data_IF_783416655970
#
_entry.id   IF_783416655970
#
_cell.length_a   1.000
_cell.length_b   1.000
_cell.length_c   1.000
_cell.angle_alpha   90.00
_cell.angle_beta   90.00
_cell.angle_gamma   90.00
#
_symmetry.space_group_name_H-M   'P 1'
#
loop_
_entity.id
_entity.type
_entity.pdbx_description
1 polymer ?
#
# COMPACT_ATOMS: atom_id res chain seq x y z
N UNK A 1 -19.35 -26.40 -0.23
CA UNK A 1 -18.42 -25.78 -1.03
C UNK A 1 -17.53 -25.52 0.39
N UNK A 2 -15.94 -25.95 0.72
CA UNK A 2 -14.90 -25.82 2.07
C UNK A 2 -14.43 -24.31 1.90
N UNK A 3 -15.19 -23.49 3.24
CA UNK A 3 -15.40 -22.25 3.81
C UNK A 3 -13.82 -22.15 4.87
N UNK A 4 -12.91 -21.47 4.38
CA UNK A 4 -11.88 -21.13 5.82
C UNK A 4 -12.36 -19.31 6.41
N UNK A 5 -13.00 -19.32 7.65
CA UNK A 5 -13.28 -17.86 8.31
C UNK A 5 -12.09 -17.59 9.33
N UNK A 6 -11.51 -16.13 9.25
CA UNK A 6 -10.58 -16.34 10.06
C UNK A 6 -11.21 -13.98 10.51
N UNK A 7 -10.42 -13.88 11.67
CA UNK A 7 -9.84 -13.08 11.89
C UNK A 7 -9.17 -11.93 11.69
N UNK A 8 -9.21 -10.77 10.74
CA UNK A 8 -8.19 -9.60 10.54
C UNK A 8 -8.27 -8.31 11.88
N UNK A 9 -6.85 -8.04 11.64
CA UNK A 9 -7.01 -6.55 12.52
C UNK A 9 -6.25 -5.85 11.76
N UNK A 10 -5.42 -6.31 10.56
CA UNK A 10 -4.88 -5.21 10.23
C UNK A 10 -5.54 -4.37 8.79
N UNK A 11 -5.53 -3.01 8.33
CA UNK A 11 -6.13 -2.22 7.36
C UNK A 11 -6.43 -2.64 6.22
N UNK A 12 -7.25 -2.24 5.45
CA UNK A 12 -8.28 -3.09 4.37
C UNK A 12 -7.11 -2.25 2.92
N UNK A 13 -5.98 -1.81 3.08
CA UNK A 13 -5.29 -1.01 1.82
C UNK A 13 -3.89 -1.67 2.57
N UNK A 14 -3.79 -2.64 2.79
CA UNK A 14 -2.64 -4.21 2.88
C UNK A 14 -2.19 -5.47 2.62
N UNK A 15 -0.96 -5.30 2.37
CA UNK A 15 -1.09 -6.88 1.44
C UNK A 15 -0.58 -7.71 2.51
N UNK A 16 0.12 -7.47 3.72
CA UNK A 16 0.45 -8.47 4.48
C UNK A 16 -0.23 -8.76 5.66
N UNK A 17 -1.54 -8.79 5.67
CA UNK A 17 -2.46 -9.44 6.20
C UNK A 17 -2.32 -10.58 7.71
N UNK A 18 -2.37 -9.83 8.46
CA UNK A 18 -2.06 -10.88 10.08
C UNK A 18 -3.47 -11.89 10.07
N UNK A 19 -3.46 -12.82 9.54
CA UNK A 19 -5.04 -13.93 9.84
C UNK A 19 -5.04 -14.81 11.40
N UNK A 20 -5.93 -14.59 12.26
CA UNK A 20 -6.23 -15.25 13.09
C UNK A 20 -7.16 -15.94 13.30
N UNK A 21 -7.25 -16.99 14.38
CA UNK A 21 -8.72 -17.93 14.36
C UNK A 21 -9.28 -18.41 13.72
N UNK A 22 -8.49 -19.37 13.02
CA UNK A 22 -8.70 -20.46 11.61
C UNK A 22 -9.82 -21.12 11.93
N UNK A 23 -11.05 -20.98 11.33
CA UNK A 23 -12.32 -22.14 11.52
C UNK A 23 -12.80 -22.42 10.39
N UNK A 24 -12.82 -23.70 9.93
CA UNK A 24 -13.01 -24.54 8.89
C UNK A 24 -14.64 -25.20 8.94
N UNK A 25 -15.58 -24.11 7.85
CA UNK A 25 -16.85 -24.63 7.82
C UNK A 25 -17.19 -25.00 6.20
N UNK A 26 -18.09 -25.78 6.19
CA UNK A 26 -19.22 -26.82 4.97
C UNK A 26 -20.16 -25.30 4.58
N UNK A 27 -19.99 -25.09 3.59
CA UNK A 27 -21.12 -24.28 3.34
C UNK A 27 -21.96 -24.33 1.73
N UNK A 28 -22.21 -23.46 1.53
CA UNK A 28 -24.09 -23.61 0.14
C UNK A 28 -23.98 -22.66 -0.30
N UNK A 29 -23.73 -22.73 -1.99
CA UNK A 29 -23.86 -21.55 -2.81
C UNK A 29 -25.23 -21.30 -3.13
N UNK A 30 -25.35 -19.74 -3.18
CA UNK A 30 -26.86 -19.64 -3.70
C UNK A 30 -27.00 -19.66 -5.21
N UNK A 31 -27.77 -20.12 -6.15
CA UNK A 31 -28.06 -20.84 -7.23
C UNK A 31 -27.79 -19.37 -8.60
N UNK A 32 -27.59 -18.14 -7.85
CA UNK A 32 -27.08 -16.63 -8.61
C UNK A 32 -25.93 -16.10 -7.59
N UNK A 33 -24.31 -16.75 -8.12
CA UNK A 33 -23.62 -15.98 -6.81
C UNK A 33 -22.47 -15.33 -7.46
N UNK A 34 -22.28 -14.31 -7.76
CA UNK A 34 -20.57 -13.42 -7.99
C UNK A 34 -19.61 -14.31 -7.70
N UNK A 35 -18.57 -13.84 -8.21
CA UNK A 35 -17.69 -14.21 -7.53
C UNK A 35 -16.57 -13.16 -6.62
N UNK A 36 -16.90 -12.25 -7.49
CA UNK A 36 -16.66 -10.99 -6.91
C UNK A 36 -17.09 -10.58 -5.49
N UNK A 37 -18.35 -10.64 -5.40
CA UNK A 37 -19.38 -10.72 -4.41
C UNK A 37 -19.98 -11.93 -3.75
N UNK A 38 -20.06 -13.17 -3.61
CA UNK A 38 -20.07 -14.02 -3.16
C UNK A 38 -20.99 -13.87 -2.31
N UNK A 39 -22.68 -14.76 -2.06
CA UNK A 39 -23.05 -15.05 -1.04
C UNK A 39 -23.42 -16.46 -1.01
N UNK A 40 -23.43 -16.81 0.70
CA UNK A 40 -23.62 -17.97 0.79
C UNK A 40 -23.84 -18.59 2.41
N UNK A 41 -24.07 -19.37 2.81
CA UNK A 41 -24.85 -19.85 4.12
C UNK A 41 -24.10 -21.05 4.79
N UNK A 42 -23.85 -20.94 5.56
CA UNK A 42 -23.15 -21.54 6.70
C UNK A 42 -24.05 -22.17 7.42
N UNK A 43 -24.29 -23.40 7.99
CA UNK A 43 -25.10 -24.21 9.12
C UNK A 43 -24.17 -24.69 10.05
N UNK A 44 -24.02 -23.63 11.16
CA UNK A 44 -23.56 -24.05 12.33
C UNK A 44 -24.53 -23.14 13.84
N UNK A 45 -24.04 -24.08 14.85
CA UNK A 45 -24.62 -23.73 16.17
C UNK A 45 -23.59 -22.81 16.66
N UNK A 46 -22.26 -22.04 16.01
CA UNK A 46 -20.80 -21.37 16.81
C UNK A 46 -22.02 -19.75 16.26
N UNK A 47 -21.20 -18.71 17.28
CA UNK A 47 -22.01 -17.52 16.70
C UNK A 47 -20.30 -17.31 16.05
N UNK A 48 -20.93 -16.31 14.57
CA UNK A 48 -20.08 -16.06 13.76
C UNK A 48 -19.96 -14.33 13.67
N UNK A 49 -20.19 -14.10 15.21
CA UNK A 49 -20.07 -12.70 14.77
C UNK A 49 -19.01 -11.89 15.05
N UNK A 50 -17.79 -12.55 15.11
CA UNK A 50 -16.46 -12.06 15.53
C UNK A 50 -15.87 -12.23 14.70
N UNK A 51 -16.12 -13.02 13.21
CA UNK A 51 -15.38 -13.50 11.95
C UNK A 51 -15.93 -11.51 10.74
N UNK A 52 -14.77 -11.67 9.92
CA UNK A 52 -14.68 -10.71 9.53
C UNK A 52 -13.92 -10.90 8.30
N UNK A 53 -13.32 -12.31 8.07
CA UNK A 53 -12.73 -12.71 6.55
C UNK A 53 -12.86 -14.31 6.55
N UNK A 54 -12.75 -14.30 5.02
CA UNK A 54 -12.76 -16.02 4.46
C UNK A 54 -12.08 -16.10 3.63
N UNK A 55 -11.15 -17.33 3.02
CA UNK A 55 -10.94 -18.02 2.20
C UNK A 55 -11.92 -19.10 1.36
N UNK A 56 -12.16 -19.05 0.42
CA UNK A 56 -13.17 -19.84 -0.59
C UNK A 56 -12.28 -20.59 -1.53
N UNK A 57 -12.42 -21.99 -1.10
CA UNK A 57 -11.58 -22.86 -1.74
C UNK A 57 -11.96 -22.91 -3.05
N UNK A 58 -12.93 -23.12 -3.54
CA UNK A 58 -13.26 -22.88 -5.09
C UNK A 58 -13.23 -22.07 -5.66
N UNK A 59 -13.12 -20.73 -5.59
CA UNK A 59 -12.58 -19.59 -5.80
C UNK A 59 -10.79 -19.16 -5.66
N UNK A 60 -10.26 -19.96 -5.27
CA UNK A 60 -8.92 -19.54 -4.71
C UNK A 60 -9.13 -18.05 -4.56
N UNK A 61 -9.85 -17.96 -3.68
CA UNK A 61 -9.88 -16.44 -3.70
C UNK A 61 -10.07 -16.00 -1.71
N UNK A 62 -9.20 -14.89 -1.63
CA UNK A 62 -9.60 -14.11 -0.23
C UNK A 62 -10.79 -13.09 -0.19
N UNK A 63 -11.76 -13.07 0.94
CA UNK A 63 -12.33 -12.09 0.86
C UNK A 63 -13.14 -11.40 2.62
N UNK A 64 -13.44 -10.28 2.13
CA UNK A 64 -13.96 -9.76 3.47
C UNK A 64 -14.98 -9.76 3.20
N UNK A 65 -15.65 -9.89 4.78
CA UNK A 65 -16.99 -10.44 5.07
C UNK A 65 -17.83 -8.86 5.11
N UNK A 66 -18.96 -8.26 4.53
CA UNK A 66 -19.30 -6.95 4.65
C UNK A 66 -20.73 -7.19 5.35
N UNK A 67 -21.21 -8.69 5.47
CA UNK A 67 -22.44 -8.59 6.81
C UNK A 67 -22.73 -10.09 6.52
N UNK A 68 -23.31 -9.85 8.02
CA UNK A 68 -23.30 -11.37 8.34
C UNK A 68 -24.98 -11.33 9.08
N UNK A 69 -26.20 -12.32 8.52
CA UNK A 69 -27.19 -12.49 9.08
C UNK A 69 -27.90 -13.47 9.57
N UNK A 70 -28.10 -13.94 10.40
CA UNK A 70 -29.11 -14.84 10.87
C UNK A 70 -30.08 -15.06 9.88
N UNK A 71 -30.54 -16.35 9.54
CA UNK A 71 -31.75 -16.72 8.62
C UNK A 71 -32.51 -17.31 9.56
N UNK A 72 -31.97 -18.28 10.30
CA UNK A 72 -33.12 -19.31 11.16
C UNK A 72 -31.86 -19.62 11.96
N UNK A 73 -32.63 -20.41 12.98
CA UNK A 73 -31.51 -21.20 14.06
C UNK A 73 -31.03 -21.92 13.20
N UNK A 74 -29.02 -21.79 13.35
CA UNK A 74 -27.98 -22.36 12.70
C UNK A 74 -28.01 -22.09 11.53
N UNK A 75 -28.63 -21.03 10.73
CA UNK A 75 -28.17 -21.15 9.39
C UNK A 75 -27.79 -19.37 9.26
N UNK A 76 -26.77 -19.66 8.58
CA UNK A 76 -26.03 -18.31 8.80
C UNK A 76 -25.57 -17.26 7.36
N UNK A 77 -26.42 -16.40 6.91
CA UNK A 77 -25.72 -16.06 5.56
C UNK A 77 -24.74 -14.68 5.85
N UNK A 78 -24.16 -14.96 5.00
CA UNK A 78 -22.84 -14.39 4.74
C UNK A 78 -22.87 -13.45 3.20
N UNK A 79 -22.55 -12.16 3.58
CA UNK A 79 -22.21 -11.38 2.35
C UNK A 79 -20.60 -11.08 2.14
N UNK A 80 -20.05 -11.65 1.33
CA UNK A 80 -18.66 -11.37 1.17
C UNK A 80 -18.45 -10.23 -0.15
N UNK A 81 -17.40 -9.73 -0.35
CA UNK A 81 -16.51 -8.61 -1.25
C UNK A 81 -15.02 -9.58 -1.14
N UNK A 82 -14.29 -9.22 -2.50
CA UNK A 82 -13.62 -9.51 -2.94
C UNK A 82 -11.97 -9.20 -2.20
N UNK A 83 -11.14 -9.64 -1.79
CA UNK A 83 -9.85 -8.87 -1.39
C UNK A 83 -9.14 -9.31 -2.65
N UNK A 84 -8.76 -8.13 -3.27
CA UNK A 84 -7.48 -8.45 -4.49
C UNK A 84 -6.41 -8.64 -4.21
N UNK A 85 -5.65 -7.74 -2.92
CA UNK A 85 -4.22 -7.48 -2.59
C UNK A 85 -3.98 -8.90 -2.15
N UNK A 86 -4.34 -9.57 -1.31
CA UNK A 86 -4.05 -10.53 -0.54
C UNK A 86 -4.81 -11.77 -1.28
N UNK A 87 -5.45 -11.72 -2.14
CA UNK A 87 -6.22 -12.84 -3.53
C UNK A 87 -4.49 -12.98 -4.39
N UNK A 88 -4.11 -11.65 -5.12
CA UNK A 88 -2.90 -11.40 -5.90
C UNK A 88 -1.78 -11.12 -5.48
N UNK A 89 -1.48 -11.29 -3.95
CA UNK A 89 -0.07 -11.00 -3.19
C UNK A 89 1.33 -11.38 -4.00
N UNK A 90 1.46 -12.77 -4.40
CA UNK A 90 2.43 -13.50 -5.18
C UNK A 90 2.75 -13.06 -5.84
N UNK A 91 1.54 -12.51 -7.11
CA UNK A 91 2.02 -11.71 -8.35
C UNK A 91 2.28 -9.90 -7.82
N UNK A 92 1.53 -9.52 -6.42
CA UNK A 92 1.70 -8.49 -6.71
C UNK A 92 3.13 -7.77 -6.29
N UNK A 93 3.72 -8.96 -5.49
CA UNK A 93 4.93 -8.59 -5.19
C UNK A 93 6.06 -9.52 -6.04
N UNK A 94 6.03 -10.25 -7.08
CA UNK A 94 6.93 -10.24 -7.98
C UNK A 94 6.52 -9.26 -9.31
N UNK A 95 6.30 -8.30 -9.14
CA UNK A 95 5.88 -7.50 -10.50
C UNK A 95 6.88 -6.27 -10.03
N UNK A 96 7.95 -5.74 -11.00
CA UNK A 96 8.95 -4.96 -11.15
C UNK A 96 7.68 -3.57 -11.60
N UNK A 97 8.08 -2.31 -10.55
CA UNK A 97 7.57 -1.25 -11.24
C UNK A 97 8.18 0.00 -11.12
N UNK A 98 7.85 1.07 -11.37
CA UNK A 98 8.95 2.74 -10.98
C UNK A 98 7.92 2.81 -9.78
N UNK A 99 8.82 2.64 -8.47
CA UNK A 99 8.43 3.41 -7.33
C UNK A 99 8.30 4.79 -7.44
N UNK A 100 7.03 5.65 -7.17
CA UNK A 100 7.25 7.12 -6.90
C UNK A 100 7.78 7.17 -5.29
N UNK A 101 6.91 6.22 -4.76
CA UNK A 101 7.49 6.69 -3.18
C UNK A 101 7.38 5.47 -2.48
N UNK A 102 8.64 5.58 -1.34
CA UNK A 102 8.81 4.56 -0.06
C UNK A 102 9.13 4.82 1.26
N UNK A 103 9.15 3.87 1.92
CA UNK A 103 9.30 3.92 3.49
C UNK A 103 10.97 4.02 3.80
N UNK A 104 11.63 3.15 2.99
CA UNK A 104 12.88 2.85 3.47
C UNK A 104 13.95 3.39 2.65
N UNK A 105 13.71 3.58 1.25
CA UNK A 105 15.19 4.47 0.42
C UNK A 105 14.45 5.87 0.44
N UNK A 106 15.01 6.97 1.05
CA UNK A 106 14.54 8.25 1.15
C UNK A 106 15.50 8.81 -0.32
N UNK A 107 14.36 9.55 -1.36
CA UNK A 107 14.92 10.48 -2.30
C UNK A 107 14.49 11.78 -2.10
N UNK A 108 16.08 12.52 -2.18
CA UNK A 108 15.83 14.30 -2.03
C UNK A 108 15.61 14.89 -3.10
N UNK A 109 15.00 14.11 -4.45
CA UNK A 109 14.99 14.61 -5.64
C UNK A 109 13.36 14.41 -5.81
N UNK A 110 12.35 13.90 -4.85
CA UNK A 110 11.08 13.53 -4.81
C UNK A 110 10.18 14.94 -4.50
N UNK A 111 9.74 15.26 -5.52
CA UNK A 111 8.90 16.44 -4.60
C UNK A 111 7.68 16.08 -4.21
N UNK A 112 7.71 15.88 -2.64
CA UNK A 112 6.58 15.23 -1.30
C UNK A 112 5.66 16.27 -1.01
N UNK A 113 5.67 17.61 -2.11
CA UNK A 113 5.19 19.01 -2.06
C UNK A 113 5.50 19.70 -0.87
N UNK A 114 4.79 20.44 -0.10
CA UNK A 114 5.21 21.41 0.91
C UNK A 114 5.24 20.61 1.78
N UNK A 115 5.21 19.34 2.35
CA UNK A 115 5.31 18.62 3.68
C UNK A 115 6.91 18.50 4.11
N UNK A 116 8.04 18.42 3.16
CA UNK A 116 8.86 18.90 3.48
C UNK A 116 9.49 20.61 3.63
N UNK A 117 10.07 21.01 4.33
CA UNK A 117 10.95 22.26 4.25
C UNK A 117 11.85 21.91 3.06
N UNK A 118 12.04 22.22 1.79
CA UNK A 118 13.09 22.43 0.64
C UNK A 118 14.03 23.89 1.36
N UNK A 119 15.40 23.10 2.02
CA UNK A 119 16.16 24.87 1.81
C UNK A 119 17.34 24.48 1.17
N UNK A 120 16.87 25.87 0.34
CA UNK A 120 17.99 25.96 -0.26
C UNK A 120 19.70 26.88 0.13
N UNK A 121 20.63 25.87 0.11
CA UNK A 121 21.67 26.69 1.01
C UNK A 121 21.88 27.33 -0.08
N UNK A 122 22.35 29.04 0.05
CA UNK A 122 23.33 29.44 -0.83
C UNK A 122 24.28 29.57 -0.78
N UNK A 123 24.98 29.08 -2.26
CA UNK A 123 26.78 28.74 -1.92
C UNK A 123 27.04 29.82 -1.82
N UNK A 124 27.81 30.53 -0.95
CA UNK A 124 28.81 32.03 -1.37
C UNK A 124 30.18 31.42 -1.80
N UNK A 125 30.73 31.68 -2.62
CA UNK A 125 32.16 31.66 -1.98
C UNK A 125 32.54 33.14 -2.47
N UNK A 126 33.49 33.47 -1.62
CA UNK A 126 34.27 34.40 -1.19
C UNK A 126 36.04 33.79 -1.85
N UNK A 127 36.03 34.92 -2.66
CA UNK A 127 37.91 34.62 -2.61
C UNK A 127 38.34 35.62 -2.60
N UNK A 128 39.33 35.98 -1.72
CA UNK A 128 40.45 36.80 -1.15
C UNK A 128 40.91 37.19 -2.25
N UNK A 129 41.08 38.47 -2.47
CA UNK A 129 42.02 38.62 -3.57
C UNK A 129 43.76 38.95 -2.63
N UNK A 130 44.69 38.04 -3.53
CA UNK A 130 46.00 38.21 -3.27
C UNK A 130 47.26 39.16 -2.40
N UNK A 131 46.45 40.26 -3.69
CA UNK A 131 47.18 41.70 -3.49
C UNK A 131 45.79 42.60 -3.35
N UNK A 132 45.64 43.16 -2.43
CA UNK A 132 44.14 44.44 -2.29
C UNK A 132 44.16 45.41 -3.37
N UNK A 133 42.81 46.10 -3.53
CA UNK A 133 43.25 47.40 -4.24
C UNK A 133 43.41 47.62 -4.15
N UNK A 134 44.68 48.74 -4.39
CA UNK A 134 45.81 50.01 -4.37
C UNK A 134 45.09 51.16 -5.18
N UNK A 135 44.60 50.85 -6.46
CA UNK A 135 44.22 51.91 -7.25
C UNK A 135 42.49 52.37 -7.30
N UNK A 136 42.04 53.63 -8.46
CA UNK A 136 41.03 54.06 -7.91
C UNK A 136 39.93 53.53 -8.71
N UNK A 137 40.51 52.43 -9.21
CA UNK A 137 39.57 51.75 -10.89
C UNK A 137 39.76 50.61 -11.28
N UNK A 138 38.87 49.97 -11.20
CA UNK A 138 39.15 48.03 -11.60
C UNK A 138 37.83 47.76 -12.28
N UNK A 139 38.07 46.72 -13.70
CA UNK A 139 37.22 46.21 -14.66
C UNK A 139 36.96 44.79 -13.87
N UNK A 140 35.65 44.79 -13.80
CA UNK A 140 35.56 43.65 -13.18
C UNK A 140 34.64 42.31 -14.61
N UNK A 141 35.20 41.63 -15.24
CA UNK A 141 35.16 40.75 -15.92
C UNK A 141 34.33 39.45 -15.28
N UNK A 142 33.10 39.27 -15.43
CA UNK A 142 32.28 38.14 -15.17
C UNK A 142 32.23 37.00 -16.30
N UNK A 143 32.93 36.19 -16.10
CA UNK A 143 32.56 34.80 -17.10
C UNK A 143 31.38 34.13 -16.99
N UNK A 144 30.14 33.54 -16.84
CA UNK A 144 29.23 33.16 -16.78
C UNK A 144 29.11 31.75 -17.33
N UNK A 145 29.90 30.79 -16.59
CA UNK A 145 29.97 29.07 -17.18
C UNK A 145 28.84 28.69 -16.38
N UNK A 146 28.36 27.73 -17.47
CA UNK A 146 27.01 26.69 -16.57
C UNK A 146 27.52 25.90 -16.79
N UNK A 147 27.92 25.37 -15.41
CA UNK A 147 28.61 24.06 -14.69
C UNK A 147 27.97 22.84 -15.21
N UNK A 148 27.90 22.12 -16.04
CA UNK A 148 26.78 21.08 -16.54
C UNK A 148 27.13 20.03 -15.15
N UNK A 149 26.16 19.48 -14.82
CA UNK A 149 25.67 18.98 -13.15
C UNK A 149 26.34 17.40 -13.79
N UNK A 150 27.46 17.43 -12.42
CA UNK A 150 28.26 16.04 -12.98
C UNK A 150 26.81 14.82 -11.99
N UNK A 151 26.61 13.96 -12.70
CA UNK A 151 25.92 12.80 -12.43
C UNK A 151 26.78 12.05 -11.87
N UNK A 152 25.86 11.62 -10.00
CA UNK A 152 26.90 10.97 -9.38
C UNK A 152 26.71 9.24 -9.90
N UNK A 153 28.10 8.58 -9.67
CA UNK A 153 27.95 7.44 -10.02
C UNK A 153 27.44 6.38 -8.99
#
# INVERSE_FOLDING_TARGET
MTIKTYKYESPNNFINKTLTGETIYTGTLRDESSVLDPVFEIETASNLANVNYCWIEEFNRYYYITNIVSVTDKLWRIYCHVDVLMTYKPIILGHEATIARQEELYNLYLNDGNTFKVSQKRRIQQKEFPNGFTDNSYVLILAGDVEPGVVPV
#
